data_IF_782776197685
#
_entry.id   IF_782776197685
#
_cell.length_a   1.000
_cell.length_b   1.000
_cell.length_c   1.000
_cell.angle_alpha   90.00
_cell.angle_beta   90.00
_cell.angle_gamma   90.00
#
_symmetry.space_group_name_H-M   'P 1'
#
loop_
_entity.id
_entity.type
_entity.pdbx_description
1 polymer ?
#
# COMPACT_ATOMS: atom_id res chain seq x y z
N UNK A 1 -61.02 -89.33 -38.01
CA UNK A 1 -60.88 -87.74 -38.14
C UNK A 1 -60.73 -86.84 -36.84
N UNK A 2 -59.46 -87.28 -36.50
CA UNK A 2 -59.52 -86.15 -35.10
C UNK A 2 -58.67 -85.15 -35.14
N UNK A 3 -59.40 -83.95 -34.69
CA UNK A 3 -58.63 -82.76 -34.63
C UNK A 3 -57.61 -82.30 -33.55
N UNK A 4 -56.01 -82.31 -33.43
CA UNK A 4 -55.37 -82.12 -32.31
C UNK A 4 -55.64 -80.73 -32.80
N UNK A 5 -55.56 -80.02 -31.25
CA UNK A 5 -55.53 -78.75 -30.69
C UNK A 5 -54.36 -78.36 -30.27
N UNK A 6 -53.41 -77.63 -30.64
CA UNK A 6 -52.32 -76.79 -30.11
C UNK A 6 -52.24 -76.40 -28.71
N UNK A 7 -51.52 -76.45 -27.46
CA UNK A 7 -51.36 -75.49 -26.47
C UNK A 7 -50.86 -73.67 -27.00
N UNK A 8 -51.53 -72.96 -26.53
CA UNK A 8 -50.52 -71.61 -27.05
C UNK A 8 -49.56 -71.44 -25.59
N UNK A 9 -48.58 -71.02 -26.01
CA UNK A 9 -47.27 -70.42 -25.24
C UNK A 9 -47.65 -68.77 -24.80
N UNK A 10 -48.14 -68.77 -23.56
CA UNK A 10 -48.07 -67.43 -23.12
C UNK A 10 -46.49 -67.11 -22.55
N UNK A 11 -46.11 -66.20 -23.02
CA UNK A 11 -44.70 -65.38 -22.80
C UNK A 11 -45.28 -64.27 -21.73
N UNK A 12 -44.06 -64.64 -20.94
CA UNK A 12 -44.36 -63.73 -19.45
C UNK A 12 -43.35 -62.47 -19.87
N UNK A 13 -43.60 -61.02 -20.02
CA UNK A 13 -43.22 -59.85 -20.47
C UNK A 13 -42.61 -59.93 -19.02
N UNK A 14 -41.61 -60.11 -18.38
CA UNK A 14 -40.95 -59.08 -17.26
C UNK A 14 -40.12 -57.94 -17.60
N UNK A 15 -40.90 -56.88 -16.64
CA UNK A 15 -40.30 -55.49 -16.93
C UNK A 15 -39.54 -55.17 -15.65
N UNK A 16 -37.81 -54.97 -16.53
CA UNK A 16 -36.95 -54.82 -15.41
C UNK A 16 -37.08 -53.22 -15.36
N UNK A 17 -37.82 -52.81 -14.02
CA UNK A 17 -37.58 -51.41 -13.74
C UNK A 17 -35.90 -50.68 -13.61
N UNK A 18 -35.60 -50.28 -14.57
CA UNK A 18 -34.64 -49.28 -14.29
C UNK A 18 -34.66 -47.99 -12.98
N UNK A 19 -34.30 -48.54 -11.92
CA UNK A 19 -34.45 -47.19 -11.11
C UNK A 19 -33.27 -45.96 -11.12
N UNK A 20 -33.78 -45.11 -11.87
CA UNK A 20 -32.19 -43.97 -12.27
C UNK A 20 -32.59 -43.20 -10.43
N UNK A 21 -31.09 -43.51 -10.07
CA UNK A 21 -30.87 -42.94 -8.75
C UNK A 21 -30.40 -41.24 -9.14
N UNK A 22 -31.08 -40.58 -8.93
CA UNK A 22 -30.94 -39.40 -9.29
C UNK A 22 -29.94 -38.76 -7.73
N UNK A 23 -28.42 -38.59 -8.22
CA UNK A 23 -27.95 -38.09 -7.25
C UNK A 23 -27.61 -37.11 -7.09
N UNK A 24 -28.63 -36.60 -6.01
CA UNK A 24 -28.59 -34.71 -5.88
C UNK A 24 -27.78 -34.56 -5.45
N UNK A 25 -26.41 -33.83 -6.19
CA UNK A 25 -25.18 -33.15 -5.89
C UNK A 25 -25.94 -32.19 -4.99
N UNK A 26 -25.95 -32.07 -3.95
CA UNK A 26 -25.91 -30.73 -3.05
C UNK A 26 -24.45 -29.92 -2.77
N UNK A 27 -24.45 -29.20 -4.29
CA UNK A 27 -23.30 -28.13 -4.26
C UNK A 27 -23.25 -27.36 -2.62
N UNK A 28 -22.26 -27.84 -1.91
CA UNK A 28 -21.99 -27.02 -0.67
C UNK A 28 -21.97 -25.51 -1.35
N UNK A 29 -22.91 -25.18 -0.36
CA UNK A 29 -23.01 -23.42 -0.56
C UNK A 29 -21.76 -23.20 0.04
N UNK A 30 -20.69 -22.72 -0.71
CA UNK A 30 -19.50 -21.82 -0.60
C UNK A 30 -19.70 -21.29 0.76
N UNK A 31 -19.21 -21.37 1.95
CA UNK A 31 -19.80 -20.32 3.02
C UNK A 31 -18.88 -19.08 2.58
N UNK A 32 -20.13 -18.02 2.65
CA UNK A 32 -19.66 -16.89 2.04
C UNK A 32 -19.08 -15.86 3.09
N UNK A 33 -17.32 -16.10 2.63
CA UNK A 33 -16.22 -15.67 4.04
C UNK A 33 -16.76 -13.98 3.83
N UNK A 34 -16.89 -13.62 4.81
CA UNK A 34 -16.98 -12.13 5.10
C UNK A 34 -15.93 -11.73 5.80
N UNK A 35 -15.43 -10.43 5.18
CA UNK A 35 -13.96 -10.00 5.67
C UNK A 35 -14.45 -8.31 5.43
N UNK A 36 -13.35 -7.81 6.77
CA UNK A 36 -13.37 -6.38 6.87
C UNK A 36 -12.04 -5.87 6.10
N UNK A 37 -11.86 -4.44 5.23
CA UNK A 37 -11.00 -3.65 5.16
C UNK A 37 -11.40 -2.47 5.37
N UNK A 38 -10.35 -2.19 6.62
CA UNK A 38 -10.74 -0.35 6.85
C UNK A 38 -9.06 -0.02 6.81
N UNK A 39 -9.55 1.50 5.95
CA UNK A 39 -8.62 2.24 5.28
C UNK A 39 -8.91 3.52 5.89
N UNK A 40 -7.27 4.34 6.13
CA UNK A 40 -7.34 5.28 7.22
C UNK A 40 -7.84 6.68 6.28
N UNK A 41 -6.96 6.57 4.83
CA UNK A 41 -7.50 7.55 3.97
C UNK A 41 -7.97 7.54 2.21
N UNK A 42 -9.29 7.65 2.25
CA UNK A 42 -10.09 6.97 1.11
C UNK A 42 -10.00 8.10 -0.37
N UNK A 43 -9.43 9.50 -0.02
CA UNK A 43 -8.73 10.42 -0.81
C UNK A 43 -7.58 10.19 -1.67
N UNK A 44 -6.82 9.84 -0.97
CA UNK A 44 -5.16 9.98 -1.14
C UNK A 44 -4.90 8.15 -2.29
N UNK A 45 -4.70 8.71 -3.22
CA UNK A 45 -4.39 7.57 -4.09
C UNK A 45 -3.63 6.41 -4.37
N UNK A 46 -3.11 6.59 -3.25
CA UNK A 46 -2.34 5.11 -2.49
C UNK A 46 -3.30 4.30 -2.14
N UNK A 47 -4.06 4.69 -1.05
CA UNK A 47 -5.01 3.89 -0.49
C UNK A 47 -6.05 3.77 -1.50
N UNK A 48 -7.18 4.37 -2.66
CA UNK A 48 -8.11 4.38 -3.38
C UNK A 48 -7.26 2.68 -4.06
N UNK A 49 -5.73 2.72 -4.16
CA UNK A 49 -5.48 1.90 -5.16
C UNK A 49 -5.26 0.33 -4.67
N UNK A 50 -5.12 0.79 -3.43
CA UNK A 50 -4.98 -0.46 -2.22
C UNK A 50 -6.29 -1.46 -2.18
N UNK A 51 -6.89 -0.33 -2.09
CA UNK A 51 -8.73 -1.35 -1.51
C UNK A 51 -9.07 -1.59 -2.81
N UNK A 52 -8.69 -0.98 -4.30
CA UNK A 52 -8.92 -1.67 -5.42
C UNK A 52 -8.82 -2.91 -5.62
N UNK A 53 -7.15 -3.04 -4.88
CA UNK A 53 -6.58 -3.93 -5.17
C UNK A 53 -7.33 -5.47 -4.22
N UNK A 54 -7.50 -5.32 -2.93
CA UNK A 54 -8.22 -5.71 -1.99
C UNK A 54 -9.58 -6.15 -2.39
N UNK A 55 -10.29 -5.36 -3.21
CA UNK A 55 -11.65 -5.71 -3.76
C UNK A 55 -11.28 -6.82 -4.85
N UNK A 56 -10.59 -6.12 -5.77
CA UNK A 56 -10.15 -7.09 -7.10
C UNK A 56 -10.13 -8.64 -6.52
N UNK A 57 -9.00 -8.99 -5.45
CA UNK A 57 -9.00 -10.14 -4.90
C UNK A 57 -9.96 -10.78 -4.37
N UNK A 58 -10.97 -9.96 -3.65
CA UNK A 58 -11.71 -10.53 -2.35
C UNK A 58 -13.04 -11.14 -3.73
N UNK A 59 -13.17 -10.31 -4.89
CA UNK A 59 -14.06 -10.86 -5.75
C UNK A 59 -13.72 -12.03 -6.61
N UNK A 60 -12.05 -12.36 -6.74
CA UNK A 60 -11.94 -13.58 -7.25
C UNK A 60 -11.90 -14.85 -6.66
N UNK A 61 -11.46 -14.46 -5.04
CA UNK A 61 -11.83 -15.55 -4.04
C UNK A 61 -13.20 -15.97 -3.64
N UNK A 62 -14.30 -14.95 -4.29
CA UNK A 62 -15.97 -15.29 -3.86
C UNK A 62 -16.08 -14.74 -1.99
N UNK A 63 -14.80 -13.92 -1.75
CA UNK A 63 -14.84 -13.07 -0.50
C UNK A 63 -16.10 -12.19 -0.74
N UNK A 64 -16.82 -11.68 0.49
CA UNK A 64 -17.89 -10.63 1.09
C UNK A 64 -17.31 -9.39 1.50
N UNK A 65 -16.03 -8.66 0.71
CA UNK A 65 -15.71 -7.40 1.88
C UNK A 65 -16.15 -6.10 1.43
N UNK A 66 -16.54 -6.66 3.09
CA UNK A 66 -16.82 -4.71 3.71
C UNK A 66 -15.43 -3.41 3.51
N UNK A 67 -15.46 -2.67 2.90
CA UNK A 67 -14.85 -1.64 3.25
C UNK A 67 -15.43 -0.18 3.79
N UNK A 68 -14.30 0.04 4.39
CA UNK A 68 -14.74 1.34 5.91
C UNK A 68 -13.22 2.34 5.63
N UNK A 69 -13.31 3.88 4.73
CA UNK A 69 -12.37 4.85 5.19
C UNK A 69 -13.23 5.76 6.18
N UNK A 70 -11.98 5.35 7.05
CA UNK A 70 -12.00 6.17 8.67
C UNK A 70 -11.71 7.42 8.80
N UNK A 71 -10.81 8.07 7.79
CA UNK A 71 -10.05 9.47 7.79
C UNK A 71 -9.52 10.05 8.99
N UNK A 72 -8.53 8.91 9.18
CA UNK A 72 -7.75 9.52 10.38
C UNK A 72 -8.37 9.60 11.47
N UNK A 73 -9.45 9.03 11.82
CA UNK A 73 -10.40 9.04 12.85
C UNK A 73 -9.70 7.45 13.42
N UNK A 74 -9.23 7.93 14.85
CA UNK A 74 -9.35 6.38 15.75
C UNK A 74 -10.26 6.27 16.65
N UNK A 75 -11.12 7.27 16.45
CA UNK A 75 -13.08 6.34 17.08
C UNK A 75 -13.47 5.81 16.17
N UNK A 76 -13.71 6.44 15.12
CA UNK A 76 -14.10 5.80 13.88
C UNK A 76 -13.74 4.38 13.43
N UNK A 77 -12.10 4.61 13.38
CA UNK A 77 -11.73 3.03 13.41
C UNK A 77 -12.13 1.94 14.43
N UNK A 78 -12.04 2.18 15.47
CA UNK A 78 -12.48 1.07 16.57
C UNK A 78 -13.89 1.05 16.39
N UNK A 79 -14.90 1.87 16.36
CA UNK A 79 -16.56 2.07 15.89
C UNK A 79 -16.55 1.16 14.84
N UNK A 80 -15.75 0.87 13.55
CA UNK A 80 -15.72 0.35 12.17
C UNK A 80 -15.26 -1.23 12.52
N UNK A 81 -14.40 -1.39 13.61
CA UNK A 81 -13.74 -2.60 13.93
C UNK A 81 -15.14 -3.45 14.78
N UNK A 82 -15.72 -2.83 15.37
CA UNK A 82 -17.01 -3.55 16.23
C UNK A 82 -18.15 -3.81 15.46
N UNK A 83 -18.15 -3.30 14.44
CA UNK A 83 -19.58 -3.24 13.48
C UNK A 83 -19.41 -4.36 12.64
N UNK A 84 -18.17 -4.22 11.72
CA UNK A 84 -17.72 -5.32 11.33
C UNK A 84 -17.85 -6.78 11.85
N UNK A 85 -17.07 -6.64 13.35
CA UNK A 85 -16.97 -8.25 14.01
C UNK A 85 -18.23 -8.40 14.24
N UNK A 86 -19.36 -7.24 14.68
CA UNK A 86 -20.77 -7.76 14.70
C UNK A 86 -21.45 -8.06 13.64
N UNK A 87 -21.11 -8.12 12.23
CA UNK A 87 -22.00 -8.30 11.27
C UNK A 87 -21.01 -9.50 11.10
N UNK A 88 -20.44 -10.37 11.73
CA UNK A 88 -19.87 -11.65 11.57
C UNK A 88 -18.80 -11.85 10.33
N UNK A 89 -18.16 -10.72 10.30
CA UNK A 89 -16.25 -10.94 9.13
C UNK A 89 -15.59 -12.24 10.29
N UNK A 90 -14.95 -13.03 9.27
CA UNK A 90 -14.11 -13.57 10.31
C UNK A 90 -12.95 -12.91 10.09
N UNK A 91 -12.46 -12.06 9.34
CA UNK A 91 -11.01 -11.37 9.34
C UNK A 91 -11.27 -9.95 8.98
N UNK A 92 -9.82 -9.65 9.21
CA UNK A 92 -10.06 -7.61 9.25
C UNK A 92 -8.32 -7.65 8.63
N UNK A 93 -8.32 -7.22 7.66
CA UNK A 93 -7.16 -6.25 7.41
C UNK A 93 -7.48 -4.80 7.68
N UNK A 94 -6.29 -4.17 8.08
CA UNK A 94 -6.55 -2.77 8.46
C UNK A 94 -5.26 -1.80 9.00
N UNK A 95 -5.51 -0.69 8.24
CA UNK A 95 -4.42 0.73 7.79
C UNK A 95 -4.70 1.24 8.79
N UNK A 96 -4.34 1.76 9.86
CA UNK A 96 -4.71 2.14 11.44
C UNK A 96 -4.57 3.81 11.14
N UNK A 97 -5.36 4.96 11.38
CA UNK A 97 -4.78 6.23 11.31
C UNK A 97 -3.39 6.58 12.52
N UNK A 98 -3.61 5.67 13.78
CA UNK A 98 -2.61 5.58 14.71
C UNK A 98 -2.02 4.41 15.01
N UNK A 99 -0.81 4.48 15.31
CA UNK A 99 -0.45 3.08 15.99
C UNK A 99 -0.80 2.80 17.48
N UNK A 100 -1.15 4.01 18.20
CA UNK A 100 -1.48 3.72 19.52
C UNK A 100 -2.75 2.76 19.75
N UNK A 101 -3.51 2.42 18.60
CA UNK A 101 -4.98 1.48 18.12
C UNK A 101 -4.39 0.23 18.11
N UNK A 102 -3.14 -0.35 17.78
CA UNK A 102 -1.98 -1.66 17.88
C UNK A 102 -3.11 -2.38 19.38
N UNK A 103 -2.33 -2.22 20.27
CA UNK A 103 -3.10 -2.90 21.24
C UNK A 103 -4.57 -3.09 21.42
N UNK A 104 -5.13 -2.24 21.58
CA UNK A 104 -6.71 -2.32 21.61
C UNK A 104 -7.31 -3.04 20.48
N UNK A 105 -7.08 -3.01 19.15
CA UNK A 105 -7.32 -3.70 17.58
C UNK A 105 -7.25 -5.41 17.77
N UNK A 106 -5.65 -5.15 17.98
CA UNK A 106 -5.12 -7.00 18.54
C UNK A 106 -6.22 -7.60 19.34
N UNK A 107 -6.34 -6.93 20.52
CA UNK A 107 -7.02 -7.63 21.51
C UNK A 107 -8.56 -7.44 21.25
N UNK A 108 -8.67 -7.20 20.81
CA UNK A 108 -10.64 -7.16 19.78
C UNK A 108 -10.49 -8.12 18.78
N UNK A 109 -9.52 -8.48 17.74
CA UNK A 109 -9.46 -9.23 17.40
C UNK A 109 -9.04 -10.88 17.66
N UNK A 110 -8.30 -11.13 18.68
CA UNK A 110 -8.20 -11.88 19.96
C UNK A 110 -9.45 -12.60 20.82
N UNK A 111 -10.28 -11.75 21.08
CA UNK A 111 -11.76 -11.64 21.93
C UNK A 111 -12.76 -11.93 21.13
N UNK A 112 -13.18 -11.32 19.66
CA UNK A 112 -13.66 -11.68 18.75
C UNK A 112 -13.43 -13.30 17.97
N UNK A 113 -12.40 -13.99 18.24
CA UNK A 113 -11.45 -15.31 17.78
C UNK A 113 -11.69 -14.71 15.89
N UNK A 114 -11.24 -13.79 15.18
CA UNK A 114 -11.21 -13.41 13.99
C UNK A 114 -9.60 -12.93 13.48
N UNK A 115 -9.19 -13.21 12.63
CA UNK A 115 -7.82 -13.17 11.46
C UNK A 115 -7.74 -11.46 11.66
N UNK A 116 -6.55 -11.04 12.34
CA UNK A 116 -5.71 -10.07 12.33
C UNK A 116 -4.86 -9.89 11.12
N UNK A 117 -4.75 -8.98 10.19
CA UNK A 117 -3.46 -8.19 9.08
C UNK A 117 -3.49 -6.65 9.29
N UNK A 118 -2.55 -6.37 10.21
CA UNK A 118 -1.89 -4.97 9.84
C UNK A 118 -1.52 -4.37 7.89
N UNK A 119 -2.24 -3.28 7.58
CA UNK A 119 -1.46 -2.81 5.92
C UNK A 119 -1.08 -1.40 6.61
N UNK A 120 -0.02 -1.66 5.54
CA UNK A 120 0.89 -0.23 5.08
C UNK A 120 1.94 0.24 6.36
N UNK A 121 0.84 0.32 7.97
CA UNK A 121 1.53 0.66 8.89
C UNK A 121 1.81 -0.69 9.70
N UNK A 122 2.69 -1.15 10.45
CA UNK A 122 3.09 -1.98 11.13
C UNK A 122 2.56 -1.86 12.80
N UNK A 123 1.28 -2.80 13.77
CA UNK A 123 1.42 -2.06 14.64
C UNK A 123 1.39 -3.51 15.55
N UNK A 124 1.52 -3.31 16.79
CA UNK A 124 2.09 -4.15 18.12
C UNK A 124 1.07 -4.15 19.08
N UNK A 125 0.55 -5.71 19.57
CA UNK A 125 0.06 -6.20 20.81
C UNK A 125 0.72 -5.03 21.87
N UNK A 126 0.15 -5.23 23.28
CA UNK A 126 0.13 -4.91 24.46
C UNK A 126 2.10 -5.34 24.69
N UNK A 127 1.42 -6.60 24.10
CA UNK A 127 2.80 -7.68 24.59
C UNK A 127 4.06 -7.15 23.82
N UNK A 128 3.59 -5.89 22.87
CA UNK A 128 4.67 -5.48 21.92
C UNK A 128 5.49 -6.98 21.12
N UNK A 129 4.54 -7.20 20.67
CA UNK A 129 4.46 -8.55 19.75
C UNK A 129 3.84 -7.88 18.27
N UNK A 130 4.59 -7.76 17.14
CA UNK A 130 4.19 -7.22 15.93
C UNK A 130 2.60 -8.04 15.44
N UNK A 131 1.61 -7.79 15.36
CA UNK A 131 0.45 -8.30 14.44
C UNK A 131 1.14 -8.88 13.28
N UNK A 132 0.22 -9.48 12.74
CA UNK A 132 0.65 -9.95 10.89
C UNK A 132 0.44 -8.92 10.51
N UNK A 133 1.33 -8.75 9.51
CA UNK A 133 1.89 -6.97 8.88
C UNK A 133 1.60 -7.72 7.03
N UNK A 134 1.46 -6.68 6.53
CA UNK A 134 1.37 -7.11 4.84
C UNK A 134 2.02 -5.52 4.59
N UNK A 135 3.00 -5.11 3.95
CA UNK A 135 3.08 -3.69 3.64
C UNK A 135 4.62 -3.65 3.11
N UNK A 136 5.44 -2.43 3.18
CA UNK A 136 6.60 -2.15 2.83
C UNK A 136 7.68 -2.42 3.59
N UNK A 137 8.89 -2.13 3.92
CA UNK A 137 9.83 -2.03 4.92
C UNK A 137 10.14 -0.54 4.49
N UNK A 138 10.22 0.03 5.40
CA UNK A 138 10.17 1.37 5.36
C UNK A 138 11.23 2.04 5.75
N UNK A 139 12.37 1.76 6.23
CA UNK A 139 13.84 1.80 6.43
C UNK A 139 14.38 1.54 4.74
N UNK A 140 14.05 0.76 4.82
CA UNK A 140 15.09 -0.41 3.32
C UNK A 140 14.56 0.54 2.48
N UNK A 141 13.38 0.99 2.35
CA UNK A 141 12.92 1.83 0.73
C UNK A 141 13.79 3.34 1.17
N UNK A 142 13.62 4.05 1.97
CA UNK A 142 14.41 5.61 2.24
C UNK A 142 15.71 5.07 2.58
N UNK A 143 16.25 4.10 2.64
CA UNK A 143 17.69 4.23 2.12
C UNK A 143 18.07 4.16 0.83
N UNK A 144 17.28 3.21 0.16
CA UNK A 144 16.93 3.06 -1.34
C UNK A 144 16.86 4.34 -2.18
N UNK A 145 15.83 5.41 -1.49
CA UNK A 145 15.99 7.00 -2.02
C UNK A 145 17.35 7.41 -1.77
N UNK A 146 17.94 7.24 -0.61
CA UNK A 146 19.12 8.15 0.16
C UNK A 146 20.38 7.76 -1.00
N UNK A 147 20.19 6.43 -1.08
CA UNK A 147 21.63 6.06 -2.16
C UNK A 147 21.13 6.17 -3.76
N UNK A 148 20.16 6.58 -3.92
CA UNK A 148 19.95 6.79 -5.24
C UNK A 148 20.19 8.94 -5.34
N UNK A 149 19.65 9.57 -4.46
CA UNK A 149 19.95 11.03 -4.15
C UNK A 149 21.23 11.54 -3.70
N UNK A 150 22.11 10.23 -3.62
CA UNK A 150 23.76 10.25 -3.41
C UNK A 150 24.13 9.93 -4.41
N UNK A 151 23.61 8.89 -5.56
CA UNK A 151 24.26 9.11 -6.52
C UNK A 151 24.21 10.20 -7.97
N UNK A 152 22.86 11.16 -7.69
CA UNK A 152 22.56 12.14 -8.37
C UNK A 152 23.22 13.08 -8.19
N UNK A 153 23.21 13.78 -6.80
CA UNK A 153 24.29 15.14 -6.21
C UNK A 153 25.68 14.43 -6.74
N UNK A 154 26.47 13.54 -6.47
CA UNK A 154 27.96 13.36 -7.49
C UNK A 154 27.67 13.06 -9.01
N UNK A 155 26.94 12.38 -9.21
CA UNK A 155 26.77 12.57 -10.98
C UNK A 155 26.90 14.01 -11.33
N UNK A 156 25.58 14.83 -10.94
CA UNK A 156 25.35 16.28 -11.11
C UNK A 156 26.66 17.45 -11.09
N UNK A 157 27.79 17.02 -9.98
CA UNK A 157 29.21 17.39 -9.49
C UNK A 157 28.45 18.49 -8.60
N UNK A 158 27.11 18.20 -7.61
CA UNK A 158 27.20 18.96 -6.42
C UNK A 158 28.00 18.79 -5.43
N UNK A 159 28.81 17.89 -5.38
CA UNK A 159 29.75 17.34 -4.27
C UNK A 159 30.81 19.07 -3.90
N UNK A 160 30.86 19.47 -5.63
CA UNK A 160 32.11 20.68 -5.44
C UNK A 160 30.94 21.99 -5.02
N UNK A 161 29.74 21.94 -4.76
CA UNK A 161 28.95 23.16 -4.37
C UNK A 161 28.83 22.99 -2.46
N UNK A 162 28.98 24.79 -2.44
CA UNK A 162 28.47 24.85 -0.71
C UNK A 162 27.42 25.37 -0.52
N UNK A 163 26.69 25.88 -1.43
CA UNK A 163 25.18 25.92 -1.46
C UNK A 163 23.60 24.97 -1.62
N UNK A 164 24.20 23.75 -1.77
CA UNK A 164 23.38 22.58 -1.65
C UNK A 164 22.76 22.88 -0.15
N UNK A 165 21.18 22.76 -0.31
CA UNK A 165 20.90 22.23 1.23
C UNK A 165 19.79 20.95 0.74
N UNK A 166 19.35 20.08 1.91
CA UNK A 166 18.32 18.84 1.42
C UNK A 166 17.32 19.13 2.59
N UNK A 167 16.27 19.28 2.29
CA UNK A 167 14.74 19.45 2.34
C UNK A 167 14.30 18.40 2.95
N UNK A 168 14.43 17.74 4.45
CA UNK A 168 14.06 16.75 4.90
C UNK A 168 12.18 16.97 4.97
N UNK A 169 11.16 16.72 4.19
CA UNK A 169 9.99 16.89 4.40
C UNK A 169 9.16 15.45 5.06
N UNK A 170 8.82 15.96 6.46
CA UNK A 170 8.92 15.27 7.14
C UNK A 170 6.98 15.22 7.58
N UNK A 171 6.09 13.84 7.58
CA UNK A 171 5.38 13.84 9.22
C UNK A 171 5.76 13.14 10.27
N UNK A 172 5.69 14.14 11.01
CA UNK A 172 6.54 13.63 12.38
C UNK A 172 5.78 12.82 13.31
N UNK A 173 3.80 12.77 12.90
CA UNK A 173 2.72 12.05 13.62
C UNK A 173 3.26 10.14 13.21
N UNK A 174 3.73 10.17 11.96
CA UNK A 174 3.90 8.94 11.36
C UNK A 174 4.89 8.05 11.60
N UNK A 175 5.20 7.39 11.97
CA UNK A 175 6.61 6.58 12.46
C UNK A 175 7.24 5.98 11.35
N UNK A 176 6.19 5.54 10.10
CA UNK A 176 6.71 4.67 9.41
C UNK A 176 6.98 6.17 8.23
N UNK A 177 6.74 6.99 8.00
CA UNK A 177 7.54 8.20 7.59
C UNK A 177 8.65 9.01 8.26
N UNK A 178 8.63 8.45 9.67
CA UNK A 178 9.82 9.33 10.17
C UNK A 178 11.07 8.11 9.44
N UNK A 179 10.65 6.56 9.60
CA UNK A 179 11.61 5.49 9.20
C UNK A 179 12.07 5.89 7.65
N UNK A 180 11.60 5.82 6.65
CA UNK A 180 11.70 6.47 5.65
C UNK A 180 12.77 7.58 5.61
N UNK A 181 12.57 8.99 6.05
CA UNK A 181 13.19 9.80 5.96
C UNK A 181 14.75 9.36 6.85
N UNK A 182 14.47 8.75 7.98
CA UNK A 182 15.72 8.54 8.43
C UNK A 182 16.75 7.68 7.60
N UNK A 183 16.19 6.71 7.13
CA UNK A 183 16.78 5.44 6.55
C UNK A 183 17.43 6.69 4.96
N UNK A 184 16.59 7.26 4.18
CA UNK A 184 17.31 7.91 3.36
C UNK A 184 18.06 8.58 3.43
N UNK A 185 18.07 9.79 4.70
CA UNK A 185 19.60 10.09 5.48
C UNK A 185 20.72 9.56 5.98
N UNK A 186 20.37 8.36 6.28
CA UNK A 186 21.42 7.94 6.95
C UNK A 186 22.20 7.43 6.04
N UNK A 187 21.61 6.78 4.26
CA UNK A 187 21.98 6.04 3.21
C UNK A 187 22.56 7.44 2.39
N UNK A 188 22.55 8.52 2.44
CA UNK A 188 22.82 9.77 1.86
C UNK A 188 23.73 10.00 2.66
N UNK A 189 24.17 10.70 3.62
CA UNK A 189 25.31 10.53 4.57
C UNK A 189 26.22 9.76 4.53
N UNK A 190 26.26 8.53 4.64
CA UNK A 190 27.08 7.39 4.44
C UNK A 190 27.61 7.08 2.80
N UNK A 191 26.83 7.60 2.13
CA UNK A 191 27.82 7.69 0.57
C UNK A 191 28.31 8.81 0.30
N UNK A 192 27.98 9.95 0.76
CA UNK A 192 28.63 11.66 1.05
C UNK A 192 29.43 11.92 2.18
N UNK A 193 29.91 11.27 2.60
CA UNK A 193 30.64 11.60 4.42
C UNK A 193 31.41 13.13 4.31
N UNK A 194 31.12 13.78 3.36
CA UNK A 194 32.26 15.07 3.27
C UNK A 194 30.96 16.07 2.99
N UNK A 195 29.71 16.05 3.17
CA UNK A 195 28.53 16.56 2.89
C UNK A 195 28.11 17.64 5.01
N UNK A 196 28.25 18.58 4.70
CA UNK A 196 27.43 18.74 6.18
C UNK A 196 26.27 18.94 6.47
N UNK A 197 26.40 17.55 7.38
CA UNK A 197 24.61 17.28 8.25
C UNK A 197 23.74 18.89 8.76
N UNK A 198 24.45 19.84 9.04
CA UNK A 198 23.95 21.02 9.16
C UNK A 198 23.02 21.70 7.93
N UNK A 199 23.72 21.27 6.84
CA UNK A 199 22.55 21.48 5.83
C UNK A 199 21.38 20.37 5.38
N UNK A 200 20.64 20.05 6.04
CA UNK A 200 19.80 19.34 6.46
C UNK A 200 18.38 20.38 7.12
N UNK A 201 17.75 20.55 6.76
CA UNK A 201 16.38 21.44 7.02
C UNK A 201 15.16 20.42 6.94
N UNK A 202 14.56 20.73 8.48
CA UNK A 202 13.54 19.44 8.82
C UNK A 202 12.01 20.34 7.96
N UNK A 203 11.72 20.15 7.57
CA UNK A 203 10.34 20.55 7.52
C UNK A 203 9.15 20.03 7.31
N UNK A 204 8.36 19.81 8.35
CA UNK A 204 7.13 19.50 8.66
C UNK A 204 5.86 19.92 7.52
N UNK A 205 5.41 18.59 7.23
CA UNK A 205 4.54 18.60 6.48
C UNK A 205 3.10 17.62 7.10
N UNK A 206 1.69 17.68 6.45
CA UNK A 206 0.94 16.61 6.81
C UNK A 206 0.32 15.60 5.91
N UNK A 207 1.39 14.71 5.09
CA UNK A 207 1.27 13.95 3.44
C UNK A 207 0.02 14.96 2.68
N UNK A 208 -0.29 16.09 2.55
CA UNK A 208 -0.80 16.62 1.47
C UNK A 208 0.26 17.32 0.75
N UNK A 209 -0.12 17.84 -0.65
CA UNK A 209 1.08 18.14 -1.23
C UNK A 209 0.93 19.56 -0.88
N UNK A 210 -0.32 20.17 -0.71
CA UNK A 210 -0.32 21.93 -0.77
C UNK A 210 0.09 22.25 0.56
N UNK A 211 0.38 21.01 1.63
CA UNK A 211 1.22 21.77 2.90
C UNK A 211 2.73 21.53 2.36
N UNK A 212 3.14 20.64 1.87
CA UNK A 212 4.23 20.72 1.75
C UNK A 212 5.05 21.39 0.61
N UNK A 213 4.03 22.72 -0.48
CA UNK A 213 4.31 23.50 -1.18
C UNK A 213 4.67 24.83 -0.38
N UNK A 214 3.61 24.48 0.81
CA UNK A 214 3.68 25.79 1.52
C UNK A 214 4.82 25.98 2.57
N UNK A 215 5.38 24.76 3.20
CA UNK A 215 6.23 24.84 4.36
C UNK A 215 7.46 25.18 3.33
N UNK A 216 7.89 24.29 2.60
CA UNK A 216 9.10 24.71 1.56
C UNK A 216 9.38 25.71 1.23
N UNK A 217 8.03 26.46 0.56
CA UNK A 217 8.49 27.93 0.16
C UNK A 217 8.55 28.55 1.31
N UNK A 218 8.19 28.57 2.92
CA UNK A 218 8.69 29.58 3.90
C UNK A 218 10.42 29.13 4.14
N UNK A 219 10.58 28.05 3.77
CA UNK A 219 11.98 27.30 3.76
C UNK A 219 12.78 28.03 2.97
N UNK A 220 12.49 28.22 1.86
CA UNK A 220 13.24 28.66 0.39
C UNK A 220 13.59 30.17 0.87
N UNK A 221 12.49 30.72 1.47
CA UNK A 221 12.50 31.69 2.16
C UNK A 221 13.49 32.23 3.07
N UNK A 222 13.98 31.35 4.13
CA UNK A 222 14.36 31.23 5.43
C UNK A 222 15.77 30.58 4.79
N UNK A 223 16.27 30.62 3.54
CA UNK A 223 17.67 29.99 3.03
C UNK A 223 18.20 30.76 1.50
N UNK A 224 17.55 32.10 1.56
CA UNK A 224 18.23 32.81 0.11
C UNK A 224 19.37 32.64 -0.90
N UNK A 225 20.79 31.93 0.85
CA UNK A 225 21.76 31.61 0.18
C UNK A 225 21.94 30.42 -0.53
N UNK A 226 20.73 29.14 -0.70
CA UNK A 226 20.79 27.57 -0.86
C UNK A 226 20.49 28.32 -2.81
N UNK A 227 21.16 27.51 -3.40
CA UNK A 227 20.75 27.58 -5.27
C UNK A 227 20.54 26.04 -5.47
N UNK A 228 20.75 25.26 -5.09
CA UNK A 228 20.24 23.68 -4.86
C UNK A 228 19.99 22.89 -4.27
N UNK A 229 18.93 22.10 -4.42
CA UNK A 229 17.93 21.90 -3.42
C UNK A 229 17.66 20.09 -3.26
N UNK A 230 18.11 19.50 -2.35
CA UNK A 230 17.74 17.94 -2.52
C UNK A 230 16.74 17.74 -1.44
N UNK A 231 15.60 16.93 -2.48
CA UNK A 231 14.35 16.57 -1.20
C UNK A 231 14.03 15.16 -1.45
N UNK A 232 13.99 14.78 0.08
CA UNK A 232 13.38 13.30 0.40
C UNK A 232 11.94 13.86 1.27
N UNK A 233 11.18 12.73 1.14
CA UNK A 233 9.99 12.64 2.29
C UNK A 233 9.45 11.26 2.34
N UNK A 234 8.48 11.36 3.10
CA UNK A 234 7.77 10.08 3.12
C UNK A 234 7.03 9.27 1.99
N UNK A 235 6.25 10.13 0.78
CA UNK A 235 5.46 10.01 -0.52
C UNK A 235 6.27 10.86 -1.51
N UNK A 236 5.40 11.01 -2.57
CA UNK A 236 5.79 11.56 -3.35
C UNK A 236 4.94 12.96 -2.90
N UNK A 237 3.92 12.88 -2.26
CA UNK A 237 2.97 14.18 -2.36
C UNK A 237 4.21 15.42 -1.73
N UNK A 238 5.18 14.74 -1.07
CA UNK A 238 5.62 15.50 -0.17
C UNK A 238 6.89 16.11 -0.93
N UNK A 239 7.58 14.77 -1.86
CA UNK A 239 8.96 15.60 -2.93
C UNK A 239 8.57 16.40 -3.96
N UNK A 240 7.01 16.28 -4.41
CA UNK A 240 6.97 16.58 -5.69
C UNK A 240 6.13 18.69 -4.83
N UNK A 241 5.60 17.90 -4.13
CA UNK A 241 5.36 19.96 -3.21
C UNK A 241 6.43 20.81 -3.04
N UNK A 242 7.78 20.00 -2.99
CA UNK A 242 8.87 20.55 -3.06
C UNK A 242 9.34 20.80 -3.58
N UNK A 243 9.32 20.25 -4.99
CA UNK A 243 9.79 20.69 -6.44
C UNK A 243 8.61 21.77 -6.89
N UNK A 244 7.59 21.74 -7.28
CA UNK A 244 6.60 23.14 -7.10
C UNK A 244 6.75 23.87 -6.67
N UNK A 245 7.13 24.02 -5.19
CA UNK A 245 7.88 25.51 -4.73
C UNK A 245 8.63 25.65 -4.95
N UNK A 246 10.05 24.84 -5.02
CA UNK A 246 11.15 25.57 -5.95
C UNK A 246 10.78 26.35 -7.45
N UNK A 247 10.05 25.73 -8.62
CA UNK A 247 9.75 25.90 -9.67
C UNK A 247 9.20 27.04 -9.31
N UNK A 248 7.94 27.43 -8.11
CA UNK A 248 6.95 28.81 -8.07
C UNK A 248 8.39 29.98 -7.69
N UNK A 249 9.68 29.19 -7.15
CA UNK A 249 10.44 30.09 -6.77
C UNK A 249 11.54 30.65 -7.94
N UNK A 250 11.34 30.14 -8.94
CA UNK A 250 11.99 30.42 -10.18
C UNK A 250 13.30 29.60 -10.48
N UNK A 251 13.56 28.41 -9.93
CA UNK A 251 14.52 27.49 -9.44
C UNK A 251 14.52 26.61 -10.60
N UNK A 252 15.86 26.29 -11.83
CA UNK A 252 16.03 25.62 -12.68
C UNK A 252 15.47 24.15 -12.52
N UNK A 253 14.86 23.41 -12.97
CA UNK A 253 14.57 21.91 -12.72
C UNK A 253 15.99 21.18 -12.31
N UNK A 254 17.05 21.65 -13.10
CA UNK A 254 18.55 21.61 -12.95
C UNK A 254 19.05 22.10 -11.56
N UNK A 255 18.75 22.37 -10.62
CA UNK A 255 18.77 23.19 -9.59
C UNK A 255 18.26 22.14 -8.44
N UNK A 256 17.28 21.26 -8.66
CA UNK A 256 16.32 20.67 -7.64
C UNK A 256 16.59 19.11 -7.74
N UNK A 257 16.88 18.06 -7.03
CA UNK A 257 16.86 16.46 -6.79
C UNK A 257 16.21 16.29 -6.29
N UNK A 258 14.69 15.30 -6.26
CA UNK A 258 14.04 15.27 -6.05
C UNK A 258 13.77 13.73 -6.05
N UNK A 259 13.60 12.78 -4.96
CA UNK A 259 13.21 11.55 -5.04
C UNK A 259 11.92 11.23 -4.14
N UNK A 260 10.89 10.95 -4.85
CA UNK A 260 9.69 10.55 -3.89
C UNK A 260 9.76 8.87 -3.63
N UNK A 261 8.29 8.81 -2.77
CA UNK A 261 8.04 7.03 -2.42
C UNK A 261 6.64 6.81 -2.82
N UNK A 262 6.13 5.86 -3.20
CA UNK A 262 5.58 5.21 -3.36
C UNK A 262 4.84 5.28 -4.87
N UNK A 263 5.04 6.38 -5.61
CA UNK A 263 4.79 6.23 -7.41
C UNK A 263 3.51 7.02 -7.45
N UNK A 264 2.70 7.82 -6.80
CA UNK A 264 1.11 7.76 -6.53
C UNK A 264 1.07 9.02 -7.79
N UNK A 265 2.38 9.59 -7.32
CA UNK A 265 3.10 11.38 -8.23
C UNK A 265 3.59 10.93 -9.98
N UNK A 266 4.03 10.03 -9.79
CA UNK A 266 4.84 9.39 -10.99
C UNK A 266 4.07 10.15 -12.55
N UNK A 267 2.92 10.15 -12.83
CA UNK A 267 2.15 10.40 -13.83
C UNK A 267 1.86 11.91 -14.20
N UNK A 268 1.99 12.84 -12.58
CA UNK A 268 1.40 13.97 -12.37
C UNK A 268 2.96 14.30 -12.48
N UNK A 269 4.27 13.84 -12.36
CA UNK A 269 5.48 14.89 -12.42
C UNK A 269 6.17 14.34 -13.77
N UNK A 270 6.05 13.30 -14.29
CA UNK A 270 6.52 12.76 -15.79
C UNK A 270 5.77 12.77 -17.00
N UNK A 271 4.38 12.88 -16.94
CA UNK A 271 3.57 12.49 -17.95
C UNK A 271 3.39 13.46 -18.88
N UNK A 272 3.55 14.34 -18.94
CA UNK A 272 3.80 15.82 -19.39
C UNK A 272 5.45 15.58 -20.47
N UNK A 273 6.31 14.88 -20.28
CA UNK A 273 7.37 14.67 -20.73
C UNK A 273 8.59 16.14 -20.69
N UNK A 274 8.13 17.07 -19.38
CA UNK A 274 8.68 18.35 -19.45
C UNK A 274 9.85 17.95 -18.16
N UNK A 275 11.33 18.53 -18.13
CA UNK A 275 11.76 18.60 -17.26
C UNK A 275 11.47 19.02 -16.14
N UNK A 276 11.84 18.13 -15.11
CA UNK A 276 11.62 18.88 -13.71
C UNK A 276 12.51 18.00 -12.51
N UNK A 277 12.55 19.30 -11.22
CA UNK A 277 13.63 18.30 -10.15
C UNK A 277 13.28 17.39 -9.73
N UNK A 278 11.81 16.78 -9.63
CA UNK A 278 11.74 15.12 -10.03
C UNK A 278 12.07 13.97 -9.91
N UNK A 279 13.17 13.75 -9.69
CA UNK A 279 13.99 13.10 -10.65
C UNK A 279 13.62 11.10 -10.60
N UNK A 280 13.04 10.98 -9.41
CA UNK A 280 12.01 9.55 -9.58
C UNK A 280 11.32 9.12 -8.51
N UNK A 281 10.82 8.15 -8.31
CA UNK A 281 10.42 7.59 -7.38
C UNK A 281 10.58 5.95 -6.63
N UNK A 282 10.28 5.74 -5.98
CA UNK A 282 10.28 4.03 -4.97
C UNK A 282 9.30 3.77 -5.15
N UNK A 283 8.17 3.61 -6.79
CA UNK A 283 6.87 2.73 -7.07
C UNK A 283 6.70 1.64 -5.97
N UNK A 284 6.04 1.65 -5.18
CA UNK A 284 5.32 0.27 -4.72
C UNK A 284 3.75 0.39 -4.91
N UNK A 285 3.73 -1.07 -5.32
CA UNK A 285 2.40 -2.01 -5.94
C UNK A 285 1.06 -1.67 -4.93
N UNK A 286 0.49 -0.60 -4.68
CA UNK A 286 -0.97 -0.22 -3.52
C UNK A 286 -1.25 -1.56 -3.47
N UNK A 287 -1.87 -1.20 -4.94
CA UNK A 287 -2.96 -2.67 -5.47
C UNK A 287 -2.90 -3.89 -5.13
N UNK A 288 -1.83 -4.31 -5.38
CA UNK A 288 -0.56 -5.77 -4.86
C UNK A 288 -0.57 -6.01 -3.37
N UNK A 289 -0.14 -4.82 -2.52
CA UNK A 289 -0.59 -4.95 -0.86
C UNK A 289 -1.70 -4.93 -0.60
N UNK A 290 -3.04 -4.57 -0.80
CA UNK A 290 -4.18 -4.86 -0.50
C UNK A 290 -4.88 -5.94 -1.12
N UNK A 291 -4.32 -6.29 -2.34
CA UNK A 291 -4.69 -8.00 -2.91
C UNK A 291 -4.01 -8.77 -2.28
N UNK A 292 -2.79 -8.69 -1.69
CA UNK A 292 -1.95 -9.79 -1.15
C UNK A 292 -2.51 -10.06 0.46
N UNK A 293 -3.33 -8.49 0.93
CA UNK A 293 -3.85 -8.85 2.57
C UNK A 293 -4.95 -9.74 2.93
N UNK A 294 -5.53 -10.01 1.62
CA UNK A 294 -6.89 -10.95 1.34
C UNK A 294 -6.80 -11.65 1.20
N UNK A 295 -5.54 -12.73 0.32
CA UNK A 295 -5.34 -13.31 -0.28
C UNK A 295 -4.78 -14.43 1.13
N UNK A 296 -3.74 -13.49 1.94
CA UNK A 296 -3.36 -14.14 3.32
C UNK A 296 -4.51 -14.35 4.31
N UNK A 297 -5.60 -13.20 4.47
CA UNK A 297 -6.52 -13.45 5.19
C UNK A 297 -7.72 -14.74 5.04
N UNK A 298 -7.67 -14.65 3.42
CA UNK A 298 -8.75 -15.83 2.70
C UNK A 298 -8.31 -17.07 3.16
N UNK A 299 -6.63 -17.17 2.96
CA UNK A 299 -5.87 -18.82 3.07
C UNK A 299 -6.66 -19.03 4.70
N UNK A 300 -5.76 -18.21 6.11
CA UNK A 300 -5.43 -18.08 7.12
C UNK A 300 -7.07 -18.70 7.36
N UNK A 301 -8.21 -18.09 7.12
CA UNK A 301 -9.41 -18.50 7.32
C UNK A 301 -9.91 -19.93 7.11
N UNK A 302 -9.42 -20.30 5.55
CA UNK A 302 -10.10 -21.36 5.18
C UNK A 302 -9.17 -22.64 5.67
N UNK A 303 -7.95 -22.59 5.84
CA UNK A 303 -7.49 -23.43 6.08
C UNK A 303 -6.64 -23.54 7.96
N UNK A 304 -7.42 -22.67 8.47
CA UNK A 304 -7.24 -22.56 9.99
C UNK A 304 -5.78 -22.23 10.07
N UNK A 305 -4.99 -21.85 9.76
CA UNK A 305 -3.59 -21.84 9.39
C UNK A 305 -3.13 -20.21 10.29
N UNK A 306 -1.89 -20.40 10.89
CA UNK A 306 -1.30 -18.92 11.50
C UNK A 306 -1.14 -18.06 9.70
N UNK A 307 -1.15 -16.85 10.31
CA UNK A 307 -0.90 -16.20 9.42
C UNK A 307 0.66 -15.64 9.31
N UNK A 308 1.51 -15.06 8.25
CA UNK A 308 2.66 -14.67 8.41
C UNK A 308 3.13 -13.77 9.33
N UNK A 309 3.95 -13.63 9.93
CA UNK A 309 4.25 -12.81 10.71
C UNK A 309 4.85 -11.31 9.78
N UNK A 310 5.10 -11.22 8.78
CA UNK A 310 5.78 -10.09 7.95
C UNK A 310 5.82 -10.56 6.36
N UNK A 311 5.12 -10.04 5.68
CA UNK A 311 5.32 -10.21 4.19
C UNK A 311 5.34 -8.55 3.37
N UNK A 312 6.62 -8.55 2.96
CA UNK A 312 7.04 -7.09 2.75
C UNK A 312 6.67 -6.96 0.73
N UNK A 313 6.25 -5.98 0.68
CA UNK A 313 5.64 -5.70 -1.02
C UNK A 313 7.07 -4.60 -1.70
N UNK A 314 7.83 -5.32 -2.63
CA UNK A 314 9.10 -4.66 -2.96
C UNK A 314 8.81 -3.09 -3.64
N UNK A 315 9.73 -2.58 -3.90
CA UNK A 315 9.83 -1.03 -4.66
C UNK A 315 11.05 -1.42 -5.45
N UNK A 316 10.06 -0.56 -7.11
CA UNK A 316 10.70 -0.07 -8.42
C UNK A 316 10.96 1.44 -8.21
N UNK A 317 12.50 1.70 -8.18
CA UNK A 317 12.92 2.83 -8.97
C UNK A 317 12.21 3.31 -10.37
N UNK A 318 10.92 3.98 -10.63
CA UNK A 318 10.62 5.08 -11.69
C UNK A 318 11.23 6.02 -11.96
N UNK A 319 12.01 6.18 -12.75
CA UNK A 319 12.48 7.59 -13.47
C UNK A 319 11.90 8.10 -14.28
N UNK A 320 11.92 9.45 -14.77
CA UNK A 320 11.54 9.95 -16.34
C UNK A 320 11.81 8.85 -17.58
N UNK A 321 13.09 8.32 -17.60
CA UNK A 321 13.22 7.12 -18.92
C UNK A 321 12.69 5.86 -18.64
N UNK A 322 12.11 5.21 -17.47
CA UNK A 322 11.68 4.40 -17.21
C UNK A 322 10.25 4.31 -16.89
N UNK A 323 9.87 5.65 -17.32
CA UNK A 323 7.87 6.17 -16.69
C UNK A 323 7.07 5.36 -17.80
N UNK A 324 7.86 5.21 -19.04
CA UNK A 324 6.94 4.77 -20.26
C UNK A 324 6.33 3.02 -19.97
N UNK A 325 7.36 2.65 -19.23
CA UNK A 325 6.79 0.99 -19.06
C UNK A 325 5.54 1.07 -17.74
N UNK A 326 5.45 2.08 -16.91
CA UNK A 326 4.53 2.30 -15.98
C UNK A 326 3.00 3.07 -16.54
N UNK A 327 2.85 4.07 -17.68
CA UNK A 327 2.37 4.98 -18.02
C UNK A 327 0.88 4.25 -17.42
N UNK A 328 0.34 3.25 -18.46
CA UNK A 328 -0.34 2.25 -18.27
C UNK A 328 -0.95 2.23 -17.06
N UNK A 329 -0.09 1.90 -16.16
CA UNK A 329 -0.81 1.66 -14.78
C UNK A 329 -0.98 2.83 -13.99
N UNK A 330 -0.13 3.75 -14.41
CA UNK A 330 -0.01 4.68 -13.17
C UNK A 330 -0.83 6.06 -13.79
N UNK A 331 -1.17 6.20 -14.81
CA UNK A 331 -1.99 7.08 -15.77
C UNK A 331 -3.36 7.16 -15.64
N UNK A 332 -3.64 5.71 -15.25
CA UNK A 332 -5.48 6.16 -15.54
C UNK A 332 -6.12 6.54 -14.60
N UNK A 333 -6.99 7.08 -15.03
CA UNK A 333 -8.07 8.62 -14.65
C UNK A 333 -9.51 7.89 -14.55
#
# INVERSE_FOLDING_TARGET
MMRQKSPARVATLSLVGLAAAVTASTAAKADDVKMGYINKMGEHPWFVSEVAGAKAEAGKLGVNLMTQDVQFDANLALTTFDTMVGDGVKAIAIVVPDKALGPVVAEKAQKAGIRLIAVDDDIYTSEKKMVPYVGMNAETIGRQVGAELAKLYKAEGWDKFTDVRIGSIEDQKADTCMRRNRGAEAAFLEATPSFDKNNIVRIPYDNHMESAVTAVTTTLTAHPEAKHWIFYSCNDDGVLGGVRATENQGFAPTDVIGIGIDGSRACDAFGSGRPTGFRGTMYIDSAKEGAQAIELLYASVKNDTALPGTTYVNADLITADSFGGYKDKLCHK
#
